data_IF_555308355610
#
_entry.id   IF_555308355610
#
_cell.length_a   1.000
_cell.length_b   1.000
_cell.length_c   1.000
_cell.angle_alpha   90.00
_cell.angle_beta   90.00
_cell.angle_gamma   90.00
#
_symmetry.space_group_name_H-M   'P 1'
#
loop_
_entity.id
_entity.type
_entity.pdbx_description
1 polymer ?
#
# COMPACT_ATOMS: atom_id res chain seq x y z
N UNK A 1 4.28 23.30 -1.86
CA UNK A 1 2.46 23.48 -2.19
C UNK A 1 1.35 22.37 -1.38
N UNK A 2 0.49 22.50 -1.67
CA UNK A 2 -0.73 21.96 -1.07
C UNK A 2 -0.91 20.20 -1.75
N UNK A 3 -0.72 19.48 -1.12
CA UNK A 3 -0.66 17.90 -1.34
C UNK A 3 -1.45 17.12 -0.33
N UNK A 4 -2.65 16.42 -1.42
CA UNK A 4 -3.65 15.71 -0.27
C UNK A 4 -3.15 13.86 -0.43
N UNK A 5 -2.38 13.19 0.50
CA UNK A 5 -2.43 11.59 0.10
C UNK A 5 -3.58 10.97 0.31
N UNK A 6 -4.21 10.09 -0.55
CA UNK A 6 -5.64 9.40 -0.18
C UNK A 6 -5.28 7.88 -0.03
N UNK A 7 -4.83 7.49 1.12
CA UNK A 7 -4.22 6.36 2.32
C UNK A 7 -6.09 5.09 1.63
N UNK A 8 -5.39 3.74 1.81
CA UNK A 8 -6.58 2.67 1.58
C UNK A 8 -7.22 2.81 3.53
N UNK A 9 -8.23 2.61 3.53
CA UNK A 9 -8.42 2.48 4.88
C UNK A 9 -8.34 1.03 5.57
N UNK A 10 -7.61 0.32 5.07
CA UNK A 10 -7.72 -1.38 5.52
C UNK A 10 -6.99 -1.40 6.55
N UNK A 11 -5.15 -0.61 6.74
CA UNK A 11 -4.58 -0.76 7.85
C UNK A 11 -4.81 1.09 8.46
N UNK A 12 -4.48 1.28 9.34
CA UNK A 12 -4.08 2.49 10.38
C UNK A 12 -2.49 3.02 9.29
N UNK A 13 -2.40 4.43 8.98
CA UNK A 13 -1.17 5.34 8.70
C UNK A 13 -0.63 5.92 10.02
N UNK A 14 0.98 5.53 10.31
CA UNK A 14 1.16 4.45 10.07
C UNK A 14 0.81 2.69 10.29
N UNK A 15 0.80 1.98 10.06
CA UNK A 15 0.62 0.72 10.01
C UNK A 15 0.25 -0.08 11.35
N UNK A 16 -0.51 -0.18 12.33
CA UNK A 16 -0.18 -0.90 13.62
C UNK A 16 0.57 -2.19 13.66
N UNK A 17 0.32 -2.65 12.44
CA UNK A 17 0.23 -4.55 12.41
C UNK A 17 1.05 -4.33 11.14
N UNK A 18 0.70 -5.47 10.51
CA UNK A 18 1.17 -5.69 8.90
C UNK A 18 0.65 -4.61 7.98
N UNK A 19 1.21 -3.87 7.46
CA UNK A 19 0.64 -3.33 5.98
C UNK A 19 1.70 -2.75 5.43
N UNK A 20 1.58 -2.88 4.16
CA UNK A 20 2.89 -2.72 3.18
C UNK A 20 2.66 -1.22 2.68
N UNK A 21 1.39 -1.32 2.36
CA UNK A 21 0.83 0.04 1.39
C UNK A 21 1.40 1.80 2.52
N UNK A 22 0.21 1.58 3.62
CA UNK A 22 0.35 2.68 4.60
C UNK A 22 1.52 3.22 5.10
N UNK A 23 2.42 2.05 5.24
CA UNK A 23 3.39 2.20 5.90
C UNK A 23 4.67 3.17 4.83
N UNK A 24 4.40 2.91 3.49
CA UNK A 24 4.90 4.14 2.68
C UNK A 24 4.44 5.18 2.46
N UNK A 25 3.22 4.89 2.79
CA UNK A 25 2.09 6.33 2.46
C UNK A 25 2.29 6.93 3.49
N UNK A 26 2.81 6.35 4.95
CA UNK A 26 3.00 7.29 6.34
C UNK A 26 4.49 8.08 5.53
N UNK A 27 5.74 6.94 4.85
CA UNK A 27 7.14 7.91 4.91
C UNK A 27 7.02 8.88 3.73
N UNK A 28 6.08 8.87 2.76
CA UNK A 28 6.21 9.78 1.54
C UNK A 28 5.49 10.92 2.34
N UNK A 29 4.62 10.70 3.32
CA UNK A 29 3.70 11.72 3.48
C UNK A 29 4.94 12.59 4.63
N UNK A 30 5.36 11.61 5.66
CA UNK A 30 6.39 12.84 6.64
C UNK A 30 7.62 13.17 6.01
N UNK A 31 7.74 12.48 4.88
CA UNK A 31 9.00 13.04 3.96
C UNK A 31 8.52 14.63 3.32
N UNK A 32 7.52 14.62 3.17
CA UNK A 32 6.47 15.68 2.20
C UNK A 32 6.91 16.85 3.13
N UNK A 33 6.06 16.70 4.39
CA UNK A 33 5.81 17.37 5.47
C UNK A 33 7.13 18.55 5.71
N UNK A 34 8.20 17.17 6.10
CA UNK A 34 9.39 17.83 5.96
C UNK A 34 10.38 18.69 5.10
N UNK A 35 10.11 18.74 4.01
CA UNK A 35 10.31 19.31 2.68
C UNK A 35 9.59 20.79 2.58
N UNK A 36 8.58 20.60 3.92
CA UNK A 36 8.01 22.18 3.83
C UNK A 36 6.70 22.19 3.00
N UNK A 37 5.78 21.30 2.93
CA UNK A 37 4.67 21.22 2.56
C UNK A 37 3.52 20.99 2.82
N UNK A 38 2.46 21.75 2.18
CA UNK A 38 0.92 21.39 3.43
C UNK A 38 0.77 20.51 2.84
N UNK A 39 0.56 19.50 3.78
CA UNK A 39 0.27 17.59 3.23
C UNK A 39 -1.04 17.55 4.26
N UNK A 40 -2.27 16.96 3.87
CA UNK A 40 -3.41 16.51 4.11
C UNK A 40 -3.44 15.51 3.90
N UNK A 41 -3.32 14.40 4.92
CA UNK A 41 -3.34 12.63 4.51
C UNK A 41 -5.42 12.11 4.84
N UNK A 42 -6.12 12.05 4.08
CA UNK A 42 -7.23 11.39 3.83
C UNK A 42 -6.56 9.33 4.61
N UNK A 43 -7.45 9.51 6.28
CA UNK A 43 -7.13 7.61 5.93
C UNK A 43 -7.85 7.53 7.47
N UNK A 44 -7.77 6.08 7.60
CA UNK A 44 -8.56 5.85 8.79
C UNK A 44 -8.24 7.14 10.40
N UNK A 45 -9.05 7.38 11.08
CA UNK A 45 -9.00 8.37 12.59
C UNK A 45 -8.35 7.57 13.43
N UNK A 46 -7.87 6.54 13.63
CA UNK A 46 -6.89 5.67 14.31
C UNK A 46 -5.29 5.59 13.63
N UNK A 47 -4.97 6.85 12.63
CA UNK A 47 -4.14 7.09 11.80
C UNK A 47 -3.24 8.17 12.77
N UNK A 48 -1.56 7.92 12.63
CA UNK A 48 -0.50 9.44 13.47
C UNK A 48 0.54 9.74 12.25
N UNK A 49 0.13 10.81 11.93
CA UNK A 49 1.12 11.97 11.13
C UNK A 49 1.53 13.20 11.50
N UNK A 50 2.82 13.49 10.99
CA UNK A 50 2.58 15.08 11.20
C UNK A 50 2.15 16.26 10.27
N UNK A 51 1.33 15.33 9.27
CA UNK A 51 0.21 15.78 8.03
C UNK A 51 -0.62 16.58 8.67
N UNK A 52 -1.53 17.34 8.56
CA UNK A 52 -3.46 17.18 8.94
C UNK A 52 -3.67 16.08 8.58
N UNK A 53 -4.54 15.04 9.19
CA UNK A 53 -5.32 13.96 9.51
C UNK A 53 -6.65 14.53 8.85
N UNK A 54 -7.59 14.14 7.93
CA UNK A 54 -9.10 13.79 7.66
C UNK A 54 -9.71 12.95 7.92
N UNK A 55 -10.02 12.12 9.23
CA UNK A 55 -10.40 10.91 9.60
C UNK A 55 -11.99 10.74 8.76
N UNK A 56 -11.43 9.58 7.06
CA UNK A 56 -12.35 9.13 6.49
C UNK A 56 -13.81 8.09 7.06
N UNK A 57 -12.72 7.53 8.28
CA UNK A 57 -13.72 6.51 9.37
C UNK A 57 -13.23 6.59 10.72
N UNK A 58 -13.66 6.38 11.33
CA UNK A 58 -13.14 6.19 12.89
C UNK A 58 -11.64 5.06 12.97
N UNK A 59 -12.07 4.20 12.55
CA UNK A 59 -10.67 3.38 12.40
C UNK A 59 -10.44 2.33 11.60
N UNK A 60 -9.19 2.07 11.32
CA UNK A 60 -8.87 0.96 10.22
C UNK A 60 -9.70 -0.34 10.16
N UNK A 61 -10.39 -0.65 8.86
CA UNK A 61 -11.28 -1.54 8.60
C UNK A 61 -10.88 -3.13 9.28
N UNK A 62 -9.66 -3.61 9.49
CA UNK A 62 -9.21 -4.72 9.49
C UNK A 62 -8.70 -4.64 11.15
N UNK A 63 -9.05 -3.76 11.80
CA UNK A 63 -8.40 -3.43 13.08
C UNK A 63 -10.12 -3.07 13.76
N UNK A 64 -11.19 -2.82 13.23
CA UNK A 64 -12.63 -2.81 13.66
C UNK A 64 -13.07 -3.86 14.12
N UNK A 65 -13.20 -4.45 15.22
CA UNK A 65 -14.29 -5.32 15.92
C UNK A 65 -15.78 -5.48 15.25
N UNK A 66 -16.44 -4.81 14.91
CA UNK A 66 -17.79 -4.59 14.02
C UNK A 66 -17.82 -5.98 13.27
N UNK A 67 -18.80 -6.41 13.09
CA UNK A 67 -18.54 -7.55 11.92
C UNK A 67 -19.44 -7.17 10.58
N UNK A 68 -19.75 -6.03 10.56
CA UNK A 68 -20.21 -6.03 8.74
C UNK A 68 -19.77 -4.43 9.02
N UNK A 69 -19.14 -4.68 7.74
CA UNK A 69 -18.11 -3.31 7.23
C UNK A 69 -18.11 -3.41 5.77
N UNK A 70 -18.74 -2.66 5.52
CA UNK A 70 -18.26 -2.57 3.70
C UNK A 70 -17.42 -1.70 3.43
N UNK A 71 -16.26 -1.79 2.74
CA UNK A 71 -15.04 -1.65 2.13
C UNK A 71 -15.36 -1.07 1.36
N UNK A 72 -16.29 -1.28 0.50
CA UNK A 72 -16.68 -0.14 -0.90
C UNK A 72 -17.19 1.30 -0.44
N UNK A 73 -18.34 0.94 0.36
CA UNK A 73 -18.83 1.98 1.22
C UNK A 73 -17.93 2.94 1.68
N UNK A 74 -17.44 2.59 2.42
CA UNK A 74 -15.69 3.37 3.28
C UNK A 74 -15.38 4.21 2.32
N UNK A 75 -14.89 3.62 1.51
CA UNK A 75 -13.80 4.01 0.16
C UNK A 75 -14.69 5.44 -0.67
N UNK A 76 -16.03 5.20 -0.61
CA UNK A 76 -16.72 5.68 -1.64
C UNK A 76 -17.12 6.73 -0.99
N UNK A 77 -17.12 6.96 0.64
CA UNK A 77 -17.51 8.55 1.11
C UNK A 77 -16.71 8.78 1.19
N UNK A 78 -15.05 8.35 1.58
CA UNK A 78 -13.81 9.29 1.66
C UNK A 78 -13.76 10.03 0.10
N UNK A 79 -13.86 9.11 -0.81
CA UNK A 79 -13.76 9.96 -2.14
C UNK A 79 -14.42 10.82 -2.36
N UNK A 80 -16.08 10.75 -1.97
CA UNK A 80 -17.09 12.13 -2.41
C UNK A 80 -16.20 13.00 -1.04
N UNK A 81 -15.90 12.83 0.38
CA UNK A 81 -15.41 13.96 0.94
C UNK A 81 -14.30 14.83 0.23
N UNK A 82 -13.39 13.76 -0.46
CA UNK A 82 -11.67 14.05 -1.28
C UNK A 82 -12.40 15.25 -2.56
N UNK A 83 -13.22 14.70 -2.80
CA UNK A 83 -13.67 15.87 -4.29
C UNK A 83 -14.08 16.58 -3.88
N UNK A 84 -15.22 16.83 -2.69
CA UNK A 84 -15.85 18.25 -2.14
C UNK A 84 -14.19 19.03 -2.16
N UNK A 85 -13.24 18.58 -1.33
CA UNK A 85 -12.50 19.36 -1.17
C UNK A 85 -10.97 19.50 -2.19
N UNK A 86 -11.48 19.32 -3.61
CA UNK A 86 -10.25 18.95 -4.84
C UNK A 86 -10.05 20.51 -4.96
N UNK A 87 -10.33 21.43 -4.80
CA UNK A 87 -10.13 22.45 -5.07
C UNK A 87 -9.40 23.59 -3.50
N UNK A 88 -8.59 22.11 -2.52
CA UNK A 88 -8.12 23.06 -1.26
C UNK A 88 -6.18 22.69 -2.04
N UNK A 89 -6.17 21.63 -2.77
CA UNK A 89 -5.22 20.97 -3.52
C UNK A 89 -4.22 21.25 -4.82
N UNK A 90 -3.28 21.16 -4.56
CA UNK A 90 -2.79 21.54 -5.80
C UNK A 90 -1.98 19.97 -6.92
N UNK A 91 -2.29 19.18 -5.89
CA UNK A 91 -2.29 17.88 -6.14
C UNK A 91 -2.66 16.75 -5.13
N UNK A 92 -3.86 16.15 -6.04
CA UNK A 92 -3.96 14.65 -5.10
C UNK A 92 -3.24 13.47 -5.77
N UNK A 93 -2.89 12.86 -4.61
CA UNK A 93 -2.14 11.60 -4.67
C UNK A 93 -2.96 10.86 -4.56
N UNK A 94 -3.64 9.54 -5.06
CA UNK A 94 -3.73 8.39 -4.33
C UNK A 94 -2.95 6.92 -4.48
N UNK A 95 -3.24 5.97 -3.30
CA UNK A 95 -2.68 5.22 -3.03
C UNK A 95 -3.97 3.82 -3.33
N UNK A 96 -4.84 3.92 -3.30
CA UNK A 96 -5.92 2.98 -3.62
C UNK A 96 -5.86 1.98 -4.69
N UNK A 97 -6.13 0.95 -5.09
CA UNK A 97 -6.10 -0.46 -5.51
C UNK A 97 -6.74 -0.29 -6.57
N UNK A 98 -7.15 -0.77 -7.49
CA UNK A 98 -8.64 -1.13 -8.56
C UNK A 98 -8.86 0.14 -8.94
N UNK A 99 -8.68 1.24 -9.14
CA UNK A 99 -8.85 2.77 -9.63
C UNK A 99 -10.53 3.35 -9.21
N UNK A 100 -11.19 3.00 -7.89
CA UNK A 100 -11.70 3.53 -7.98
C UNK A 100 -12.35 4.69 -7.53
N UNK A 101 -11.28 5.58 -7.81
CA UNK A 101 -10.84 6.94 -7.59
C UNK A 101 -11.60 7.91 -9.23
N UNK A 102 -11.26 7.20 -10.19
CA UNK A 102 -11.18 7.56 -11.19
C UNK A 102 -12.40 8.16 -11.76
N UNK A 103 -13.67 7.85 -11.51
CA UNK A 103 -15.03 8.23 -11.67
C UNK A 103 -15.16 9.41 -11.18
N UNK A 104 -14.71 9.75 -10.16
CA UNK A 104 -15.01 10.87 -9.05
C UNK A 104 -14.13 12.03 -9.47
N UNK A 105 -12.57 11.68 -10.21
CA UNK A 105 -12.07 12.89 -10.89
C UNK A 105 -11.42 13.19 -11.81
N UNK A 106 -12.28 12.39 -12.97
CA UNK A 106 -12.10 12.84 -14.41
C UNK A 106 -11.83 14.25 -14.83
N UNK A 107 -12.36 14.68 -14.67
CA UNK A 107 -12.11 16.49 -15.03
C UNK A 107 -11.06 17.13 -14.31
N UNK A 108 -10.40 16.51 -13.53
CA UNK A 108 -8.95 16.93 -13.19
C UNK A 108 -8.08 16.02 -12.67
N UNK A 109 -8.09 15.25 -13.96
CA UNK A 109 -7.03 14.13 -13.38
C UNK A 109 -5.86 14.10 -13.53
N UNK A 110 -5.65 15.23 -14.51
CA UNK A 110 -4.05 15.80 -14.73
C UNK A 110 -3.91 16.71 -13.32
N UNK A 111 -4.38 16.66 -12.45
CA UNK A 111 -4.22 17.30 -11.27
C UNK A 111 -4.17 16.34 -9.87
N UNK A 112 -3.88 14.77 -10.69
CA UNK A 112 -3.70 13.88 -10.05
C UNK A 112 -2.62 13.05 -10.21
N UNK A 113 -2.16 12.41 -9.40
CA UNK A 113 -1.27 11.01 -9.41
C UNK A 113 -1.99 9.87 -8.85
N UNK A 114 -1.24 8.54 -9.43
CA UNK A 114 -1.65 7.65 -8.37
C UNK A 114 -0.41 6.42 -8.28
N UNK A 115 -0.27 5.85 -7.18
CA UNK A 115 0.52 4.60 -7.34
C UNK A 115 0.04 3.54 -6.36
N UNK A 116 -0.04 2.76 -7.91
CA UNK A 116 -1.15 1.36 -7.14
C UNK A 116 0.63 0.79 -6.59
N UNK A 117 0.27 0.18 -5.30
CA UNK A 117 1.00 -1.01 -4.87
C UNK A 117 0.86 -2.60 -4.93
N UNK A 118 -0.01 -2.84 -5.32
CA UNK A 118 -0.49 -4.50 -5.59
C UNK A 118 -0.17 -4.07 -6.81
N UNK A 119 -0.98 -5.94 -6.78
CA UNK A 119 -0.70 -6.51 -8.59
C UNK A 119 -1.68 -5.84 -9.25
N UNK A 120 -1.25 -5.92 -11.11
CA UNK A 120 -1.93 -4.99 -12.04
C UNK A 120 -2.74 -5.74 -13.07
N UNK A 121 -2.20 -7.33 -12.82
CA UNK A 121 -2.27 -8.10 -13.63
C UNK A 121 -3.85 -8.85 -13.39
N UNK A 122 -4.59 -8.23 -12.49
CA UNK A 122 -5.87 -8.89 -12.63
C UNK A 122 -6.60 -8.37 -14.34
N UNK A 123 -7.18 -8.75 -14.72
CA UNK A 123 -8.24 -8.87 -16.03
C UNK A 123 -8.87 -8.20 -16.00
N UNK A 124 -9.35 -7.31 -15.03
CA UNK A 124 -10.48 -5.98 -15.19
C UNK A 124 -9.58 -5.03 -15.28
N UNK A 125 -8.35 -5.36 -14.74
CA UNK A 125 -7.69 -3.35 -14.62
C UNK A 125 -7.58 -2.69 -16.00
N UNK A 126 -7.22 -4.02 -17.03
CA UNK A 126 -6.63 -2.65 -18.43
C UNK A 126 -7.77 -2.49 -19.07
N UNK A 127 -8.75 -3.17 -18.61
CA UNK A 127 -10.64 -2.58 -19.34
C UNK A 127 -10.86 -1.53 -18.38
N UNK A 128 -10.57 -1.46 -17.48
CA UNK A 128 -11.38 -0.23 -16.37
C UNK A 128 -10.55 0.81 -16.89
N UNK A 129 -9.08 0.50 -16.89
CA UNK A 129 -7.97 1.80 -17.19
C UNK A 129 -8.35 2.34 -18.63
N UNK A 130 -8.92 1.62 -19.59
CA UNK A 130 -8.88 2.12 -20.61
C UNK A 130 -10.18 3.02 -21.02
N UNK A 131 -11.30 2.93 -19.85
CA UNK A 131 -12.23 3.66 -19.96
C UNK A 131 -11.66 5.30 -19.50
N UNK A 132 -10.29 5.20 -18.74
CA UNK A 132 -9.99 6.69 -17.70
C UNK A 132 -8.54 6.78 -18.32
N UNK A 133 -7.91 7.04 -19.55
CA UNK A 133 -6.56 6.81 -19.80
C UNK A 133 -5.88 8.08 -19.26
N UNK A 134 -6.81 9.07 -18.89
CA UNK A 134 -5.73 10.42 -18.48
C UNK A 134 -5.40 10.12 -17.30
N UNK A 135 -5.77 9.47 -16.33
CA UNK A 135 -5.06 9.42 -14.89
C UNK A 135 -3.67 9.19 -15.14
N UNK A 136 -2.61 10.04 -14.38
CA UNK A 136 -1.53 9.95 -13.98
C UNK A 136 -1.34 8.82 -13.45
N UNK A 137 0.23 7.94 -13.22
CA UNK A 137 0.47 6.41 -12.95
C UNK A 137 1.57 6.62 -12.39
N UNK A 138 2.12 6.07 -10.99
CA UNK A 138 3.54 6.09 -11.15
C UNK A 138 3.85 4.48 -10.38
N UNK A 139 4.28 3.98 -10.89
CA UNK A 139 4.86 2.17 -10.94
C UNK A 139 5.93 2.39 -9.62
N UNK A 140 6.03 1.74 -8.88
CA UNK A 140 6.55 1.06 -7.97
C UNK A 140 7.95 0.25 -8.47
N UNK A 141 7.85 -0.38 -9.34
CA UNK A 141 8.72 -0.92 -10.60
C UNK A 141 8.85 -0.91 -11.93
N UNK A 142 9.70 -1.20 -12.40
CA UNK A 142 9.60 -1.80 -13.66
C UNK A 142 9.00 -2.80 -14.08
N UNK A 143 8.93 -4.05 -13.22
CA UNK A 143 8.49 -5.11 -13.48
C UNK A 143 6.84 -4.99 -13.15
N UNK A 144 6.81 -4.06 -12.47
CA UNK A 144 4.77 -3.80 -12.42
C UNK A 144 4.05 -3.28 -13.33
N UNK A 145 4.97 -2.44 -14.16
CA UNK A 145 4.37 -1.76 -15.19
C UNK A 145 3.98 -3.31 -16.11
N UNK A 146 4.44 -3.99 -16.34
CA UNK A 146 4.28 -5.09 -17.28
C UNK A 146 2.45 -6.02 -17.19
N UNK A 147 1.95 -5.68 -16.13
CA UNK A 147 0.84 -6.00 -15.87
C UNK A 147 0.05 -4.99 -16.26
N UNK A 148 0.25 -3.48 -16.53
CA UNK A 148 -0.85 -2.55 -16.88
C UNK A 148 0.32 -2.05 -18.43
N UNK A 149 0.93 -2.07 -19.02
CA UNK A 149 1.87 -1.45 -19.72
C UNK A 149 1.07 -0.53 -20.38
N UNK A 150 -0.03 -0.08 -21.02
CA UNK A 150 -0.77 0.96 -22.16
C UNK A 150 -1.41 2.26 -21.06
N UNK A 151 -1.08 2.21 -19.15
CA UNK A 151 -1.16 3.11 -18.64
C UNK A 151 -0.42 4.80 -18.90
N UNK A 152 -0.36 5.85 -18.18
CA UNK A 152 0.13 7.01 -18.48
C UNK A 152 1.14 6.67 -17.57
N UNK A 153 1.96 6.06 -17.77
CA UNK A 153 3.11 6.18 -16.56
C UNK A 153 3.88 7.22 -16.93
N UNK A 154 4.15 8.07 -15.68
CA UNK A 154 5.11 9.44 -15.48
C UNK A 154 6.40 8.89 -15.45
N UNK A 155 6.42 8.09 -14.31
CA UNK A 155 7.69 7.75 -13.90
C UNK A 155 7.77 6.35 -13.29
N UNK A 156 8.71 5.30 -12.70
CA UNK A 156 9.17 4.65 -11.82
C UNK A 156 9.48 5.20 -10.43
N UNK A 157 9.47 4.43 -9.60
CA UNK A 157 9.66 5.22 -8.50
C UNK A 157 9.78 4.10 -7.49
N UNK A 158 10.74 3.81 -7.08
CA UNK A 158 11.07 2.37 -6.33
C UNK A 158 10.78 3.33 -4.64
N UNK A 159 10.51 2.32 -3.90
CA UNK A 159 9.66 2.41 -2.39
C UNK A 159 11.20 2.25 -1.31
N UNK A 160 10.97 3.80 -0.72
CA UNK A 160 12.78 3.64 -0.19
C UNK A 160 11.83 3.49 1.63
N UNK A 161 13.05 3.54 2.43
CA UNK A 161 12.65 3.29 3.35
C UNK A 161 13.37 4.73 4.58
N UNK A 162 13.13 5.27 5.53
CA UNK A 162 13.79 5.91 6.49
C UNK A 162 15.34 5.81 6.85
N UNK A 163 16.32 6.01 6.76
CA UNK A 163 17.79 5.60 6.60
C UNK A 163 18.33 5.37 8.17
N UNK A 164 17.38 5.70 9.48
CA UNK A 164 17.50 5.56 10.81
C UNK A 164 16.60 4.62 11.07
N UNK A 165 15.46 3.76 10.07
CA UNK A 165 14.63 3.08 10.68
C UNK A 165 15.69 1.98 11.19
N UNK A 166 16.42 1.55 10.72
CA UNK A 166 16.87 0.06 11.28
C UNK A 166 18.30 0.11 11.16
N UNK A 167 18.99 -0.14 12.25
CA UNK A 167 20.98 -0.40 12.37
C UNK A 167 21.05 -1.64 11.82
N UNK A 168 21.81 -1.63 10.86
CA UNK A 168 22.92 -2.98 10.61
C UNK A 168 23.60 -3.54 12.10
N UNK A 169 23.47 -5.08 12.05
CA UNK A 169 24.38 -5.48 12.70
C UNK A 169 25.11 -5.90 11.71
N UNK A 170 26.36 -5.91 11.74
CA UNK A 170 27.81 -6.37 11.42
C UNK A 170 28.52 -7.44 12.19
N UNK A 171 28.58 -7.74 13.37
CA UNK A 171 28.82 -8.73 14.19
C UNK A 171 28.02 -10.05 14.04
N UNK A 172 28.98 -11.13 13.51
CA UNK A 172 28.51 -12.82 13.87
C UNK A 172 28.01 -12.89 14.92
N UNK A 173 26.94 -13.15 15.61
CA UNK A 173 26.07 -13.72 16.74
C UNK A 173 26.91 -14.94 16.67
N UNK A 174 26.72 -15.13 18.10
CA UNK A 174 27.28 -16.50 18.41
C UNK A 174 26.54 -17.65 18.14
N UNK A 175 25.16 -17.45 17.58
CA UNK A 175 23.93 -18.30 17.64
C UNK A 175 24.20 -19.03 15.98
N UNK A 176 24.00 -19.99 15.81
CA UNK A 176 23.92 -21.47 14.50
C UNK A 176 23.07 -20.36 13.31
N UNK A 177 23.50 -20.12 11.72
CA UNK A 177 23.07 -19.41 11.16
C UNK A 177 21.90 -20.30 10.94
N UNK A 178 21.14 -19.27 10.42
CA UNK A 178 19.37 -19.31 9.84
C UNK A 178 19.07 -18.62 8.42
N UNK A 179 18.02 -19.08 8.27
CA UNK A 179 17.56 -18.36 6.89
C UNK A 179 16.41 -17.59 7.64
N UNK A 180 15.94 -16.43 7.52
CA UNK A 180 14.74 -15.85 7.40
C UNK A 180 13.73 -15.94 6.37
N UNK A 181 12.28 -15.87 6.58
CA UNK A 181 11.07 -15.24 5.94
C UNK A 181 10.56 -14.34 6.78
N UNK A 182 10.34 -12.90 6.13
CA UNK A 182 9.11 -11.93 6.78
C UNK A 182 8.46 -12.00 5.58
N UNK A 183 6.98 -11.95 5.95
CA UNK A 183 5.86 -11.84 4.91
C UNK A 183 4.53 -12.03 5.16
N UNK A 184 3.88 -12.52 4.20
CA UNK A 184 2.63 -13.01 3.95
C UNK A 184 2.80 -14.43 4.25
N UNK A 185 1.63 -15.56 4.28
CA UNK A 185 1.53 -17.08 4.15
C UNK A 185 0.49 -16.82 2.88
N UNK A 186 1.45 -16.42 1.72
CA UNK A 186 0.38 -16.18 0.87
C UNK A 186 1.10 -17.28 -0.72
N UNK A 187 0.59 -17.46 -1.64
CA UNK A 187 1.10 -18.38 -2.62
C UNK A 187 1.78 -17.34 -3.63
N UNK A 188 1.37 -15.73 -3.39
CA UNK A 188 2.79 -14.94 -3.98
C UNK A 188 3.61 -14.62 -3.58
N UNK A 189 4.14 -15.22 -1.71
CA UNK A 189 5.27 -14.93 -1.19
C UNK A 189 5.67 -15.87 -0.84
N UNK A 190 5.33 -17.29 -1.41
CA UNK A 190 5.68 -18.45 -1.74
C UNK A 190 6.17 -19.02 -0.57
N UNK A 191 6.09 -19.01 0.66
CA UNK A 191 6.60 -19.46 2.09
C UNK A 191 7.10 -21.07 1.73
N UNK A 192 6.31 -21.99 0.55
CA UNK A 192 6.69 -23.24 0.92
C UNK A 192 7.62 -23.60 -0.34
N UNK A 193 8.48 -22.51 -0.62
CA UNK A 193 9.84 -22.60 -1.47
C UNK A 193 10.65 -22.30 -0.30
N UNK A 194 10.35 -21.55 0.54
CA UNK A 194 11.06 -21.17 1.89
C UNK A 194 12.05 -22.17 2.42
N UNK A 195 10.44 -23.00 2.98
CA UNK A 195 10.94 -24.06 3.61
C UNK A 195 11.49 -25.09 2.79
N UNK A 196 11.48 -25.30 1.53
CA UNK A 196 12.28 -26.46 0.41
C UNK A 196 13.78 -25.96 0.56
N UNK A 197 14.25 -24.88 0.35
CA UNK A 197 15.09 -24.25 0.33
C UNK A 197 15.97 -24.60 1.82
N UNK A 198 15.09 -24.29 2.81
CA UNK A 198 15.67 -24.41 4.53
C UNK A 198 16.34 -26.17 4.63
N UNK A 199 15.19 -26.77 3.93
CA UNK A 199 15.30 -28.46 4.16
C UNK A 199 16.52 -28.91 3.27
N UNK A 200 16.94 -28.46 2.10
CA UNK A 200 17.67 -28.61 1.23
C UNK A 200 19.14 -28.22 1.56
N UNK A 201 18.65 -26.99 2.29
CA UNK A 201 20.24 -26.67 2.88
C UNK A 201 20.29 -26.92 4.19
N UNK A 202 19.94 -28.00 4.76
CA UNK A 202 20.16 -28.21 6.38
C UNK A 202 19.69 -27.62 7.45
N UNK A 203 19.68 -25.37 6.94
CA UNK A 203 19.76 -24.54 8.01
C UNK A 203 18.44 -24.20 8.17
N UNK A 204 18.10 -24.41 9.57
CA UNK A 204 17.16 -23.96 10.53
C UNK A 204 16.45 -22.19 9.62
N UNK A 205 15.00 -22.38 9.53
CA UNK A 205 14.35 -21.30 8.85
C UNK A 205 13.56 -21.09 10.20
N UNK A 206 13.73 -19.44 10.23
CA UNK A 206 12.58 -18.69 11.37
C UNK A 206 11.72 -17.94 10.11
N UNK A 207 10.21 -18.23 10.61
CA UNK A 207 8.87 -17.32 9.62
C UNK A 207 8.49 -16.70 10.61
N UNK A 208 8.71 -15.46 9.89
CA UNK A 208 7.52 -14.45 10.68
C UNK A 208 6.89 -14.02 9.52
N UNK A 209 5.19 -14.86 9.57
CA UNK A 209 4.40 -14.36 8.66
C UNK A 209 3.15 -14.15 8.99
N UNK A 210 2.04 -13.04 8.57
CA UNK A 210 0.57 -13.15 8.44
C UNK A 210 -0.14 -14.51 8.12
N UNK A 211 -1.26 -14.81 8.59
CA UNK A 211 -1.81 -15.59 7.15
C UNK A 211 -3.05 -14.69 7.27
N UNK A 212 -3.75 -14.58 5.99
CA UNK A 212 -4.63 -13.33 5.84
C UNK A 212 -5.98 -14.05 5.29
N UNK A 213 -6.91 -13.89 5.48
CA UNK A 213 -8.17 -14.97 5.33
C UNK A 213 -8.48 -15.79 4.02
N UNK A 214 -8.12 -14.82 2.67
CA UNK A 214 -7.94 -15.23 1.56
C UNK A 214 -6.14 -16.27 1.04
N UNK A 215 -6.01 -16.39 1.89
CA UNK A 215 -4.53 -16.84 1.98
C UNK A 215 -4.54 -18.67 3.04
N UNK A 216 -5.49 -18.63 3.23
CA UNK A 216 -6.06 -19.84 4.44
C UNK A 216 -5.64 -21.53 3.99
N UNK A 217 -6.48 -21.17 2.68
CA UNK A 217 -6.60 -22.27 1.53
C UNK A 217 -5.39 -23.21 1.39
N UNK A 218 -4.12 -21.31 0.77
CA UNK A 218 -2.97 -22.21 0.66
C UNK A 218 -1.93 -22.38 1.81
N UNK A 219 -2.48 -22.16 3.10
CA UNK A 219 -1.78 -21.81 3.98
C UNK A 219 -1.90 -24.08 4.43
N UNK A 220 -3.16 -24.20 4.49
CA UNK A 220 -3.38 -25.58 4.77
C UNK A 220 -3.03 -26.59 3.92
N UNK A 221 -2.70 -26.45 2.71
CA UNK A 221 -2.33 -27.05 1.60
C UNK A 221 -1.05 -27.45 1.39
N UNK A 222 -0.25 -26.39 1.62
CA UNK A 222 1.13 -26.17 1.49
C UNK A 222 2.36 -25.90 2.62
N UNK A 223 1.78 -25.85 3.43
CA UNK A 223 2.94 -25.41 4.82
C UNK A 223 2.41 -26.31 5.71
#
# INVERSE_FOLDING_TARGET
MRIAHVAPLYESVPPKLYGGTERIVFYITEALVELGHDVTLFASGDSETSARLVPARDQAIRLDPRPKKSEIAAHLAMLADVRARAGEFDVIHFHLSHFLHFPFFENIAGRTVTTPHGRLDYVDLAPAYKRFPRFPMISISHSQKRGLPDANWLATIHHGLPLDAYQPTYEPRAEEPYLAFLGRLSRDKRPDRAIEIARRSGLRLKLAAKIGDDDRAYFRANI
#
